data_IF_840415046553
#
_entry.id   IF_840415046553
#
_cell.length_a   1.000
_cell.length_b   1.000
_cell.length_c   1.000
_cell.angle_alpha   90.00
_cell.angle_beta   90.00
_cell.angle_gamma   90.00
#
_symmetry.space_group_name_H-M   'P 1'
#
loop_
_entity.id
_entity.type
_entity.pdbx_description
1 polymer ?
#
# COMPACT_ATOMS: atom_id res chain seq x y z
N UNK A 1 0.12 -7.11 18.05
CA UNK A 1 0.76 -6.95 16.93
C UNK A 1 -0.25 -7.03 15.19
N UNK A 2 -0.71 -6.10 15.02
CA UNK A 2 -1.65 -6.58 13.67
C UNK A 2 -1.76 -7.97 12.79
N UNK A 3 -0.43 -8.30 12.43
CA UNK A 3 -0.08 -9.55 11.90
C UNK A 3 -0.24 -10.53 12.58
N UNK A 4 -1.03 -10.82 13.64
CA UNK A 4 -1.16 -12.13 15.04
C UNK A 4 -2.85 -11.77 14.12
N UNK A 5 -3.59 -11.08 14.17
CA UNK A 5 -5.09 -10.81 13.68
C UNK A 5 -5.33 -11.65 12.72
N UNK A 6 -4.90 -11.47 11.65
CA UNK A 6 -4.73 -11.63 10.02
C UNK A 6 -4.71 -12.88 9.84
N UNK A 7 -3.51 -13.65 10.62
CA UNK A 7 -3.24 -15.03 10.85
C UNK A 7 -4.48 -16.12 11.22
N UNK A 8 -4.80 -15.29 13.12
CA UNK A 8 -5.73 -16.33 13.49
C UNK A 8 -7.05 -16.52 13.22
N UNK A 9 -7.59 -15.57 12.43
CA UNK A 9 -8.80 -15.52 12.08
C UNK A 9 -8.65 -16.43 10.21
N UNK A 10 -8.31 -16.46 9.38
CA UNK A 10 -7.73 -17.21 7.90
C UNK A 10 -8.32 -16.32 7.52
N UNK A 11 -7.99 -14.97 7.59
CA UNK A 11 -8.72 -13.90 6.71
C UNK A 11 -7.16 -13.70 5.49
N UNK A 12 -6.62 -14.11 6.20
CA UNK A 12 -5.02 -13.53 5.10
C UNK A 12 -3.82 -14.95 5.53
N UNK A 13 -3.62 -15.34 4.25
CA UNK A 13 -2.23 -16.36 4.42
C UNK A 13 -1.17 -15.00 3.85
N UNK A 14 0.25 -15.23 4.53
CA UNK A 14 1.17 -15.41 4.19
C UNK A 14 2.51 -15.76 3.73
N UNK A 15 3.00 -16.51 2.93
CA UNK A 15 3.77 -17.32 2.43
C UNK A 15 5.17 -16.98 1.82
N UNK A 16 6.60 -17.54 2.45
CA UNK A 16 7.54 -16.57 2.20
C UNK A 16 8.30 -17.83 1.35
N UNK A 17 8.73 -17.88 0.12
CA UNK A 17 9.18 -18.80 -0.63
C UNK A 17 10.77 -17.96 -0.98
N UNK A 18 12.00 -19.28 -0.62
CA UNK A 18 13.02 -18.83 -0.53
C UNK A 18 13.43 -19.06 -2.36
N UNK A 19 13.98 -18.33 -2.73
CA UNK A 19 15.00 -18.75 -4.19
C UNK A 19 15.63 -19.90 -4.33
N UNK A 20 16.28 -19.17 -3.16
CA UNK A 20 17.75 -20.24 -3.49
C UNK A 20 17.12 -21.69 -3.10
N UNK A 21 16.44 -22.51 -2.83
CA UNK A 21 15.72 -23.33 -2.56
C UNK A 21 15.65 -23.92 -4.29
N UNK A 22 15.32 -23.00 -5.51
CA UNK A 22 15.22 -23.61 -6.59
C UNK A 22 16.62 -23.39 -7.39
N UNK A 23 17.52 -23.02 -6.92
CA UNK A 23 19.12 -22.82 -7.55
C UNK A 23 19.70 -24.40 -7.69
N UNK A 24 19.60 -24.74 -9.26
CA UNK A 24 20.12 -26.02 -9.64
C UNK A 24 21.49 -26.19 -9.64
N UNK A 25 22.20 -25.79 -8.40
CA UNK A 25 23.68 -25.61 -8.50
C UNK A 25 23.95 -25.77 -7.27
N UNK A 26 25.12 -26.58 -7.18
CA UNK A 26 26.38 -27.19 -6.04
C UNK A 26 26.47 -25.94 -4.90
N UNK A 27 26.16 -25.07 -4.51
CA UNK A 27 26.31 -23.66 -4.05
C UNK A 27 25.03 -23.40 -3.71
N UNK A 28 23.76 -23.17 -4.06
CA UNK A 28 22.33 -22.73 -4.04
C UNK A 28 22.77 -21.19 -4.48
N UNK A 29 23.45 -21.06 -5.20
CA UNK A 29 23.76 -19.50 -5.88
C UNK A 29 22.47 -19.09 -6.83
N UNK A 30 22.15 -17.75 -6.31
CA UNK A 30 21.23 -17.31 -7.27
C UNK A 30 21.53 -16.38 -7.86
N UNK A 31 22.89 -15.85 -7.54
CA UNK A 31 23.32 -14.28 -8.43
C UNK A 31 24.66 -14.91 -8.91
N UNK A 32 24.87 -13.96 -10.21
CA UNK A 32 25.96 -13.93 -11.18
C UNK A 32 26.56 -12.13 -11.44
N UNK A 33 27.50 -12.32 -11.92
CA UNK A 33 28.32 -10.96 -12.62
C UNK A 33 26.97 -10.21 -13.54
N UNK A 34 26.75 -9.37 -13.92
CA UNK A 34 26.35 -9.14 -15.43
C UNK A 34 27.05 -9.03 -16.51
N UNK A 35 26.39 -9.41 -17.10
CA UNK A 35 26.94 -9.05 -18.86
C UNK A 35 27.44 -7.50 -19.08
N UNK A 36 28.24 -7.36 -19.92
CA UNK A 36 28.72 -6.39 -20.15
C UNK A 36 29.90 -5.20 -18.86
N UNK A 37 29.84 -6.03 -17.85
CA UNK A 37 30.39 -5.71 -16.78
C UNK A 37 29.64 -4.84 -15.82
N UNK A 38 30.31 -4.07 -14.37
CA UNK A 38 29.57 -3.21 -13.11
C UNK A 38 29.54 -3.77 -12.03
N UNK A 39 29.73 -3.52 -11.01
CA UNK A 39 29.72 -3.46 -10.36
C UNK A 39 27.89 -4.16 -9.47
N UNK A 40 29.15 -5.48 -8.84
CA UNK A 40 27.52 -5.86 -7.99
C UNK A 40 27.09 -7.28 -8.70
N UNK A 41 26.03 -7.71 -8.42
CA UNK A 41 25.79 -9.07 -8.87
C UNK A 41 24.10 -8.85 -9.38
N UNK A 42 23.96 -9.66 -10.29
CA UNK A 42 22.33 -9.45 -10.48
C UNK A 42 21.49 -11.57 -10.21
N UNK A 43 20.30 -11.66 -9.49
CA UNK A 43 19.52 -12.49 -9.75
C UNK A 43 19.44 -12.90 -10.66
N UNK A 44 19.68 -14.67 -10.62
CA UNK A 44 19.63 -15.18 -12.17
C UNK A 44 18.37 -15.83 -12.22
N UNK A 45 18.10 -15.57 -13.94
CA UNK A 45 16.75 -16.05 -14.10
C UNK A 45 15.94 -17.30 -13.49
N UNK A 46 16.75 -18.40 -13.92
CA UNK A 46 16.90 -19.61 -13.85
C UNK A 46 15.89 -19.88 -12.05
N UNK A 47 16.37 -19.47 -10.89
CA UNK A 47 16.15 -19.70 -9.85
C UNK A 47 15.03 -19.00 -9.36
N UNK A 48 14.70 -18.10 -10.12
CA UNK A 48 13.61 -16.79 -9.89
C UNK A 48 12.36 -17.87 -10.42
N UNK A 49 12.73 -18.22 -12.15
CA UNK A 49 11.65 -18.81 -12.82
C UNK A 49 11.47 -20.00 -11.72
N UNK A 50 11.81 -20.69 -11.34
CA UNK A 50 11.87 -22.01 -10.81
C UNK A 50 11.19 -21.96 -9.31
N UNK A 51 11.39 -20.63 -8.66
CA UNK A 51 10.50 -20.35 -7.66
C UNK A 51 9.00 -19.86 -7.88
N UNK A 52 9.24 -19.02 -9.34
CA UNK A 52 7.95 -18.20 -9.69
C UNK A 52 6.94 -19.83 -9.98
N UNK A 53 7.46 -20.97 -10.84
CA UNK A 53 6.48 -21.87 -10.99
C UNK A 53 6.10 -22.94 -9.74
N UNK A 54 6.72 -22.90 -9.10
CA UNK A 54 6.77 -23.55 -7.88
C UNK A 54 5.09 -23.15 -7.18
N UNK A 55 5.54 -21.88 -6.77
CA UNK A 55 4.21 -20.87 -6.41
C UNK A 55 2.70 -20.91 -7.51
N UNK A 56 3.10 -21.04 -8.47
CA UNK A 56 1.93 -20.86 -9.26
C UNK A 56 1.45 -22.20 -9.61
N UNK A 57 2.00 -23.56 -9.56
CA UNK A 57 1.63 -24.49 -9.23
C UNK A 57 1.01 -24.62 -8.09
N UNK A 58 1.39 -24.65 -6.98
CA UNK A 58 0.68 -24.40 -5.50
C UNK A 58 -0.78 -23.71 -5.61
N UNK A 59 -0.50 -22.51 -5.77
CA UNK A 59 -2.40 -22.03 -6.17
C UNK A 59 -2.64 -22.76 -7.00
N UNK A 60 -2.35 -23.21 -8.39
CA UNK A 60 -3.32 -23.75 -9.09
C UNK A 60 -4.06 -25.06 -8.47
N UNK A 61 -3.01 -25.75 -7.83
CA UNK A 61 -3.22 -26.71 -7.47
C UNK A 61 -4.39 -26.76 -5.82
N UNK A 62 -4.76 -25.87 -5.55
CA UNK A 62 -5.11 -25.16 -4.02
C UNK A 62 -6.42 -24.65 -4.72
N UNK A 63 -6.02 -24.18 -5.89
CA UNK A 63 -7.69 -23.12 -6.21
C UNK A 63 -8.10 -23.96 -7.20
N UNK A 64 -7.86 -24.96 -7.89
CA UNK A 64 -8.24 -25.48 -9.58
C UNK A 64 -8.78 -24.39 -10.29
N UNK A 65 -8.32 -23.27 -10.31
CA UNK A 65 -8.37 -22.10 -11.36
C UNK A 65 -7.27 -22.48 -11.99
N UNK A 66 -7.22 -22.35 -13.49
CA UNK A 66 -6.48 -22.01 -14.67
C UNK A 66 -6.05 -20.91 -14.85
N UNK A 67 -5.17 -20.04 -15.37
CA UNK A 67 -4.69 -18.42 -15.58
C UNK A 67 -3.26 -18.72 -14.40
N UNK A 68 -2.89 -17.22 -14.79
CA UNK A 68 -1.64 -16.75 -14.47
C UNK A 68 -2.30 -15.64 -13.14
N UNK A 69 -1.59 -15.78 -12.28
CA UNK A 69 -1.65 -14.88 -10.97
C UNK A 69 -1.03 -13.77 -10.95
N UNK A 70 -1.12 -12.65 -10.24
CA UNK A 70 -0.80 -11.31 -10.88
C UNK A 70 0.86 -11.22 -10.00
N UNK A 71 1.95 -10.79 -10.67
CA UNK A 71 2.75 -10.96 -10.23
C UNK A 71 3.63 -9.98 -10.05
N UNK A 72 3.61 -9.54 -8.88
CA UNK A 72 3.71 -7.64 -8.73
C UNK A 72 5.79 -7.23 -8.16
N UNK A 73 6.49 -6.86 -8.99
CA UNK A 73 7.91 -6.79 -8.88
C UNK A 73 8.15 -5.57 -8.00
N UNK A 74 8.45 -5.54 -6.50
CA UNK A 74 9.27 -4.27 -6.40
C UNK A 74 10.60 -3.77 -6.70
N UNK A 75 9.92 -2.48 -6.95
CA UNK A 75 11.73 -1.54 -8.14
C UNK A 75 11.11 -0.43 -7.95
N UNK A 76 12.32 0.83 -8.05
CA UNK A 76 12.22 1.97 -8.10
C UNK A 76 11.66 2.55 -9.56
N UNK A 77 11.96 1.23 -10.66
CA UNK A 77 11.50 1.52 -11.99
C UNK A 77 9.59 2.02 -11.95
N UNK A 78 8.98 0.98 -10.83
CA UNK A 78 7.49 0.84 -11.31
C UNK A 78 6.88 2.53 -10.75
N UNK A 79 5.45 2.49 -11.18
CA UNK A 79 4.99 3.26 -10.25
C UNK A 79 4.55 3.46 -8.96
N UNK A 80 4.75 4.85 -8.26
CA UNK A 80 4.45 5.09 -7.07
C UNK A 80 3.19 4.34 -6.33
N UNK A 81 2.94 3.04 -5.34
CA UNK A 81 2.33 2.47 -4.66
C UNK A 81 1.20 3.96 -4.01
N UNK A 82 -0.02 3.46 -4.15
CA UNK A 82 -1.37 4.47 -3.94
C UNK A 82 -2.41 3.29 -3.25
N UNK A 83 -2.84 4.22 -2.70
CA UNK A 83 -4.20 3.92 -1.76
C UNK A 83 -5.04 3.20 -3.25
N UNK A 84 -5.30 3.62 -4.24
CA UNK A 84 -6.27 3.13 -5.74
C UNK A 84 -5.27 1.35 -5.76
N UNK A 85 -3.83 1.29 -6.17
CA UNK A 85 -3.25 0.31 -6.20
C UNK A 85 -3.41 -0.67 -4.91
N UNK A 86 -3.59 -0.09 -3.95
CA UNK A 86 -4.05 -0.92 -2.98
C UNK A 86 -5.29 -2.25 -3.00
N UNK A 87 -6.30 -0.98 -3.30
CA UNK A 87 -7.91 -1.40 -3.59
C UNK A 87 -8.04 -2.43 -4.59
N UNK A 88 -7.24 -1.79 -5.75
CA UNK A 88 -7.16 -2.74 -6.56
C UNK A 88 -6.69 -4.59 -6.47
N UNK A 89 -5.07 -4.52 -5.84
CA UNK A 89 -4.65 -5.63 -4.81
C UNK A 89 -5.52 -6.36 -4.29
N UNK A 90 -6.15 -5.82 -3.37
CA UNK A 90 -7.60 -6.48 -2.70
C UNK A 90 -8.24 -7.09 -2.82
N UNK A 91 -8.72 -6.72 -4.31
CA UNK A 91 -9.97 -8.04 -5.44
C UNK A 91 -9.22 -9.17 -5.51
N UNK A 92 -7.29 -9.22 -5.64
CA UNK A 92 -7.29 -10.30 -5.64
C UNK A 92 -7.03 -11.83 -5.10
N UNK A 93 -7.63 -12.82 -5.69
CA UNK A 93 -7.55 -14.08 -4.11
C UNK A 93 -6.26 -14.41 -4.05
N UNK A 94 -5.19 -14.30 -5.03
CA UNK A 94 -3.90 -14.79 -4.77
C UNK A 94 -2.95 -13.45 -5.32
N UNK A 95 -1.75 -12.82 -4.87
CA UNK A 95 -0.77 -12.25 -5.36
C UNK A 95 0.96 -12.75 -4.72
N UNK A 96 1.00 -12.74 -6.03
CA UNK A 96 2.81 -12.83 -6.02
C UNK A 96 3.26 -11.63 -5.53
N UNK A 97 4.31 -11.65 -4.44
CA UNK A 97 5.12 -10.10 -4.69
C UNK A 97 6.98 -11.07 -4.83
N UNK A 98 7.22 -10.19 -5.52
CA UNK A 98 9.07 -10.43 -6.37
C UNK A 98 10.36 -9.66 -5.66
N UNK A 99 10.42 -10.11 -4.40
CA UNK A 99 11.38 -9.35 -4.00
C UNK A 99 12.62 -9.21 -4.64
N UNK A 100 12.99 -8.35 -5.26
CA UNK A 100 14.83 -8.27 -5.53
C UNK A 100 15.67 -7.81 -4.71
N UNK A 101 16.92 -8.48 -5.25
CA UNK A 101 18.30 -8.27 -4.22
C UNK A 101 19.14 -7.96 -5.17
N UNK A 102 20.58 -7.12 -4.73
CA UNK A 102 21.51 -6.44 -5.26
C UNK A 102 21.62 -5.81 -6.31
N UNK A 103 21.54 -5.46 -7.46
CA UNK A 103 21.56 -4.57 -8.68
C UNK A 103 20.32 -5.01 -9.05
N UNK A 104 20.04 -5.82 -8.70
CA UNK A 104 18.34 -6.15 -9.76
C UNK A 104 18.34 -7.68 -9.95
N UNK A 105 17.46 -8.33 -11.02
CA UNK A 105 16.93 -9.62 -11.62
C UNK A 105 17.14 -9.74 -12.71
N UNK A 106 17.39 -10.80 -13.56
CA UNK A 106 17.89 -10.57 -14.74
C UNK A 106 16.92 -10.16 -15.75
N UNK A 107 16.37 -9.28 -16.72
CA UNK A 107 15.85 -8.72 -16.92
C UNK A 107 14.80 -9.90 -18.00
N UNK A 108 15.25 -10.89 -18.39
CA UNK A 108 14.62 -11.97 -19.32
C UNK A 108 13.08 -12.56 -18.47
N UNK A 109 13.96 -12.80 -17.21
CA UNK A 109 13.08 -13.48 -16.22
C UNK A 109 11.66 -12.31 -15.66
N UNK A 110 11.96 -11.61 -15.62
CA UNK A 110 11.10 -10.21 -15.08
C UNK A 110 10.55 -9.82 -16.75
N UNK A 111 10.52 -9.62 -17.73
CA UNK A 111 9.84 -9.75 -19.28
C UNK A 111 8.48 -10.95 -19.04
N UNK A 112 9.31 -12.19 -18.73
CA UNK A 112 8.48 -13.54 -18.38
C UNK A 112 7.12 -13.07 -17.34
N UNK A 113 7.59 -13.09 -16.31
CA UNK A 113 7.04 -13.22 -15.40
C UNK A 113 5.94 -12.34 -14.40
N UNK A 114 6.56 -10.84 -14.28
CA UNK A 114 6.18 -9.78 -13.94
C UNK A 114 4.81 -9.46 -14.66
N UNK A 115 4.14 -8.87 -13.88
CA UNK A 115 2.63 -8.26 -14.81
C UNK A 115 2.73 -6.94 -14.19
N UNK A 116 3.18 -6.36 -12.91
CA UNK A 116 3.65 -5.30 -12.18
C UNK A 116 4.69 -4.61 -11.88
N UNK A 117 5.15 -3.50 -12.38
CA UNK A 117 6.10 -2.60 -11.31
C UNK A 117 5.70 -1.66 -10.65
N UNK A 118 6.07 -1.67 -9.24
CA UNK A 118 5.34 -1.04 -7.82
C UNK A 118 6.86 -0.58 -7.41
N UNK A 119 6.98 0.88 -7.31
CA UNK A 119 8.22 1.57 -5.95
C UNK A 119 6.76 2.02 -4.52
N UNK A 120 7.69 2.01 -3.75
CA UNK A 120 6.91 2.87 -2.39
C UNK A 120 8.00 4.30 -2.54
N UNK A 121 8.25 4.60 -3.56
CA UNK A 121 8.95 6.04 -3.43
C UNK A 121 10.06 6.24 -3.89
N UNK A 122 10.56 7.24 -4.15
CA UNK A 122 11.62 7.72 -5.08
C UNK A 122 13.24 7.63 -4.01
N UNK A 123 13.49 6.52 -3.96
CA UNK A 123 14.37 6.36 -2.74
C UNK A 123 14.97 4.28 -3.05
N UNK A 124 16.13 3.91 -3.05
CA UNK A 124 16.46 2.81 -2.95
C UNK A 124 16.57 2.20 -1.14
N UNK A 125 16.18 1.16 -1.50
CA UNK A 125 16.23 0.14 -0.39
C UNK A 125 17.64 -0.79 -0.96
N UNK A 126 17.80 -1.84 0.12
CA UNK A 126 18.87 -2.97 -0.05
C UNK A 126 17.90 -4.25 -0.50
N UNK A 127 16.84 -4.44 -0.60
CA UNK A 127 15.70 -5.35 -1.09
C UNK A 127 13.99 -4.76 -1.26
N UNK A 128 13.53 -5.90 -1.76
CA UNK A 128 12.22 -5.84 -1.98
C UNK A 128 11.09 -6.09 -0.73
N UNK A 129 12.02 -6.70 0.17
CA UNK A 129 10.84 -6.65 1.45
C UNK A 129 10.36 -6.26 2.17
N UNK A 130 10.71 -5.22 2.50
CA UNK A 130 10.41 -3.76 3.42
C UNK A 130 9.40 -3.29 2.34
N UNK A 131 9.59 -2.89 1.07
CA UNK A 131 8.15 -2.80 0.15
C UNK A 131 7.22 -3.57 0.51
N UNK A 132 7.36 -5.00 -0.05
CA UNK A 132 6.34 -6.27 0.40
C UNK A 132 5.37 -6.15 1.91
N UNK A 133 6.16 -5.42 2.69
CA UNK A 133 5.59 -5.91 4.20
C UNK A 133 4.66 -4.11 4.22
N UNK A 134 5.61 -3.20 3.26
CA UNK A 134 4.34 -2.08 3.11
C UNK A 134 2.81 -2.32 2.50
N UNK A 135 3.38 -3.11 1.30
CA UNK A 135 2.24 -3.35 -0.01
C UNK A 135 1.24 -4.23 1.58
N UNK A 136 2.05 -5.53 1.71
CA UNK A 136 0.91 -6.55 2.21
C UNK A 136 0.17 -5.67 3.42
N UNK A 137 0.26 -4.78 4.09
CA UNK A 137 -0.15 -4.00 5.35
C UNK A 137 -1.39 -3.40 5.06
N UNK A 138 -1.19 -2.31 3.82
CA UNK A 138 -1.60 -1.48 2.98
C UNK A 138 -3.19 -2.24 2.89
N UNK A 139 -2.67 -3.55 1.89
CA UNK A 139 -3.74 -4.10 1.15
C UNK A 139 -4.63 -5.21 1.97
N UNK A 140 -3.53 -5.94 3.20
CA UNK A 140 -4.80 -6.27 3.72
C UNK A 140 -5.73 -5.32 5.02
N UNK A 141 -5.62 -4.63 5.38
CA UNK A 141 -6.89 -3.18 5.96
C UNK A 141 -7.78 -3.13 5.41
N UNK A 142 -7.61 -3.32 3.77
CA UNK A 142 -8.69 -3.29 3.17
C UNK A 142 -9.90 -4.64 2.66
N UNK A 143 -9.27 -5.88 3.42
CA UNK A 143 -9.96 -7.19 3.64
C UNK A 143 -11.23 -7.25 4.34
N UNK A 144 -12.51 -7.40 4.30
CA UNK A 144 -13.75 -7.03 4.79
C UNK A 144 -13.10 -8.19 6.64
N UNK A 145 -12.83 -7.79 7.58
CA UNK A 145 -13.08 -8.33 9.08
C UNK A 145 -11.45 -8.59 9.53
N UNK A 146 -10.56 -7.90 8.76
CA UNK A 146 -9.26 -7.09 8.90
C UNK A 146 -9.50 -6.40 10.36
N UNK A 147 -10.09 -5.35 10.35
CA UNK A 147 -10.57 -4.40 10.48
C UNK A 147 -11.65 -4.40 11.63
N UNK A 148 -11.53 -4.56 12.97
CA UNK A 148 -12.53 -4.47 13.87
C UNK A 148 -13.61 -3.29 13.90
N UNK A 149 -13.83 -2.31 12.49
CA UNK A 149 -14.73 -2.03 12.31
C UNK A 149 -15.07 -1.40 10.79
N UNK A 150 -15.34 -2.34 10.21
CA UNK A 150 -15.06 -1.73 8.62
C UNK A 150 -15.84 -0.31 8.48
N UNK A 151 -16.48 0.13 9.29
CA UNK A 151 -16.46 1.72 8.60
C UNK A 151 -15.39 2.66 9.04
N UNK A 152 -14.13 1.85 9.64
CA UNK A 152 -13.02 2.69 9.95
C UNK A 152 -12.40 2.69 8.73
N UNK A 153 -12.35 2.40 7.63
CA UNK A 153 -11.70 2.61 6.33
C UNK A 153 -12.30 3.79 5.37
N UNK A 154 -13.23 3.76 5.73
CA UNK A 154 -14.48 4.46 4.67
C UNK A 154 -13.74 6.03 5.09
N UNK A 155 -13.40 6.77 6.18
CA UNK A 155 -12.96 7.86 6.66
C UNK A 155 -11.63 8.14 6.91
N UNK A 156 -10.80 7.40 6.64
CA UNK A 156 -9.19 7.41 6.01
C UNK A 156 -8.50 8.36 5.51
N UNK A 157 -7.57 8.70 5.16
CA UNK A 157 -6.66 9.51 4.27
C UNK A 157 -6.84 8.85 3.17
N UNK A 158 -6.80 9.55 2.31
CA UNK A 158 -6.79 9.10 0.63
C UNK A 158 -8.64 8.66 0.47
N UNK A 159 -9.57 8.51 0.99
CA UNK A 159 -11.24 8.43 0.68
C UNK A 159 -11.12 9.77 0.29
N UNK A 160 -12.08 9.79 -1.15
CA UNK A 160 -12.59 10.85 -2.05
C UNK A 160 -10.97 11.35 -2.05
N UNK A 161 -10.08 11.22 -2.06
CA UNK A 161 -8.88 12.27 -2.22
C UNK A 161 -8.66 12.89 -1.42
N UNK A 162 -9.14 13.17 -0.02
CA UNK A 162 -9.07 14.15 0.61
C UNK A 162 -7.94 13.20 1.72
N UNK A 163 -7.35 14.19 3.02
CA UNK A 163 -6.66 13.98 4.35
C UNK A 163 -8.11 13.84 5.59
N UNK A 164 -7.65 12.84 6.01
CA UNK A 164 -8.26 12.77 7.12
C UNK A 164 -8.74 14.05 8.18
N UNK A 165 -9.45 13.71 8.91
CA UNK A 165 -9.51 14.89 9.86
C UNK A 165 -9.09 15.07 10.97
N UNK A 166 -8.81 16.28 11.91
CA UNK A 166 -7.83 16.01 13.22
C UNK A 166 -8.82 15.23 14.33
N UNK A 167 -7.93 14.33 14.71
CA UNK A 167 -8.98 13.78 15.88
C UNK A 167 -8.27 14.40 17.57
N UNK A 168 -9.05 14.05 18.18
CA UNK A 168 -9.09 14.57 19.72
C UNK A 168 -9.57 13.69 20.51
N UNK A 169 -8.84 13.67 21.85
CA UNK A 169 -9.10 12.50 22.95
C UNK A 169 -8.90 13.56 24.28
N UNK A 170 -8.88 12.85 24.67
CA UNK A 170 -9.03 13.08 26.48
C UNK A 170 -7.30 13.27 26.66
N UNK A 171 -7.64 14.45 27.72
CA UNK A 171 -8.36 15.32 28.47
C UNK A 171 -8.80 16.65 27.17
N UNK A 172 -10.05 17.12 27.48
CA UNK A 172 -11.05 18.06 26.78
C UNK A 172 -9.82 19.45 26.65
N UNK A 173 -8.75 19.82 27.74
CA UNK A 173 -8.46 20.76 27.73
C UNK A 173 -6.84 20.10 27.92
N UNK A 174 -5.63 20.37 27.13
CA UNK A 174 -4.43 20.10 27.40
C UNK A 174 -3.60 21.49 26.85
N UNK A 175 -2.87 21.62 27.70
CA UNK A 175 -2.07 22.86 27.92
C UNK A 175 -2.41 23.83 27.05
N UNK A 176 -3.93 24.48 27.70
CA UNK A 176 -4.68 25.45 27.37
C UNK A 176 -5.27 25.31 25.56
N UNK A 177 -5.53 24.07 25.22
CA UNK A 177 -6.02 24.49 24.00
C UNK A 177 -6.92 23.20 24.24
N UNK A 178 -8.09 23.74 23.77
CA UNK A 178 -9.66 22.74 24.15
C UNK A 178 -10.26 22.32 22.85
N UNK A 179 -10.72 20.50 23.07
CA UNK A 179 -11.07 20.16 22.11
C UNK A 179 -12.21 20.83 20.88
N UNK A 180 -12.59 20.71 20.14
CA UNK A 180 -13.27 21.89 19.87
C UNK A 180 -14.79 21.30 20.16
N UNK A 181 -15.42 22.73 20.43
CA UNK A 181 -17.03 22.24 20.99
C UNK A 181 -17.94 21.91 20.50
N UNK A 182 -17.87 21.67 18.75
CA UNK A 182 -18.68 21.08 17.97
C UNK A 182 -18.83 19.41 18.47
N UNK A 183 -17.77 18.88 18.70
CA UNK A 183 -17.19 17.05 19.18
C UNK A 183 -17.53 17.39 20.06
N UNK A 184 -18.29 18.06 21.03
CA UNK A 184 -18.31 17.72 22.46
C UNK A 184 -20.21 17.85 22.51
N UNK A 185 -20.67 18.00 21.27
CA UNK A 185 -22.18 18.69 21.32
C UNK A 185 -23.03 17.36 21.18
N UNK A 186 -22.84 16.58 21.10
CA UNK A 186 -23.85 15.05 20.92
C UNK A 186 -24.54 15.26 19.30
N UNK A 187 -24.26 16.76 18.32
CA UNK A 187 -25.10 16.68 17.07
C UNK A 187 -24.05 15.84 16.49
N UNK A 188 -24.68 14.45 16.17
CA UNK A 188 -23.71 13.81 14.98
C UNK A 188 -23.65 14.61 13.55
N UNK A 189 -25.10 15.18 13.24
CA UNK A 189 -25.05 15.51 11.63
C UNK A 189 -24.11 16.87 11.64
N UNK A 190 -23.81 17.93 12.63
CA UNK A 190 -22.82 19.03 12.48
C UNK A 190 -21.22 18.40 12.87
N UNK A 191 -21.59 17.48 13.65
CA UNK A 191 -20.16 17.07 13.99
C UNK A 191 -19.23 15.97 12.37
N UNK A 192 -20.45 15.73 11.68
CA UNK A 192 -19.95 14.86 10.52
C UNK A 192 -19.95 15.62 9.46
N UNK A 193 -20.43 17.07 9.20
CA UNK A 193 -20.54 18.27 8.45
C UNK A 193 -18.84 18.92 9.13
N UNK A 194 -18.62 19.05 10.51
CA UNK A 194 -17.41 19.67 10.46
C UNK A 194 -15.74 18.72 9.84
N UNK A 195 -16.38 17.18 10.15
CA UNK A 195 -15.20 16.58 9.88
C UNK A 195 -15.08 16.30 8.79
N UNK A 196 -15.90 16.67 8.09
CA UNK A 196 -15.99 16.87 6.35
C UNK A 196 -15.13 18.25 5.70
N UNK A 197 -15.54 19.37 6.38
CA UNK A 197 -15.16 20.39 6.19
C UNK A 197 -13.16 20.18 6.88
N UNK A 198 -13.19 20.21 7.82
CA UNK A 198 -11.76 19.97 8.32
C UNK A 198 -11.05 18.77 7.35
N UNK A 199 -11.41 17.95 6.73
CA UNK A 199 -10.65 16.92 6.19
C UNK A 199 -10.42 18.01 4.77
N UNK A 200 -11.38 18.72 4.11
CA UNK A 200 -11.17 19.44 3.08
C UNK A 200 -9.91 20.72 3.38
N UNK A 201 -9.89 21.51 4.64
CA UNK A 201 -9.21 22.43 5.14
C UNK A 201 -7.85 21.79 5.33
N UNK A 202 -7.62 20.64 5.53
CA UNK A 202 -6.37 19.83 5.62
C UNK A 202 -5.52 19.58 4.58
N UNK A 203 -6.35 19.05 3.56
CA UNK A 203 -6.06 18.76 2.46
C UNK A 203 -5.57 20.13 1.58
N UNK A 204 -6.22 21.21 1.70
CA UNK A 204 -5.51 22.24 0.87
C UNK A 204 -4.19 22.47 1.86
N UNK A 205 -4.37 22.46 3.30
CA UNK A 205 -2.73 22.98 3.86
C UNK A 205 -1.65 22.24 3.36
N UNK A 206 -1.75 20.78 3.00
CA UNK A 206 -1.13 19.87 3.79
C UNK A 206 -0.92 18.96 1.86
N UNK A 207 -1.69 18.63 1.56
CA UNK A 207 -1.43 18.24 0.13
C UNK A 207 -2.69 18.73 -0.81
N UNK A 208 -2.49 19.96 -1.32
CA UNK A 208 -2.63 20.62 -2.10
C UNK A 208 -3.26 20.05 -3.27
N UNK A 209 -2.43 18.65 -4.04
CA UNK A 209 -2.45 18.26 -5.08
C UNK A 209 -3.44 17.17 -5.21
N UNK A 210 -3.79 16.55 -3.78
CA UNK A 210 -5.04 15.81 -3.67
C UNK A 210 -6.45 16.69 -4.21
N UNK A 211 -6.28 17.87 -3.96
CA UNK A 211 -7.48 18.70 -4.04
C UNK A 211 -8.15 18.55 -5.76
N UNK A 212 -7.06 18.69 -6.41
CA UNK A 212 -7.56 18.89 -8.14
C UNK A 212 -8.67 17.07 -8.61
N UNK A 213 -8.28 16.25 -7.53
CA UNK A 213 -8.58 14.52 -8.13
C UNK A 213 -9.88 14.68 -7.10
N UNK A 214 -10.37 15.66 -5.87
CA UNK A 214 -11.56 15.32 -5.13
C UNK A 214 -12.85 16.30 -5.28
N UNK A 215 -13.72 14.61 -5.26
CA UNK A 215 -15.34 15.90 -5.70
C UNK A 215 -16.06 16.71 -4.56
N UNK A 216 -15.49 17.99 -5.04
CA UNK A 216 -15.94 18.64 -4.02
C UNK A 216 -17.25 19.21 -4.51
N UNK A 217 -18.07 19.63 -3.88
CA UNK A 217 -19.35 20.36 -4.24
C UNK A 217 -19.41 21.60 -4.52
N UNK A 218 -19.70 22.40 -5.29
CA UNK A 218 -19.76 24.17 -5.35
C UNK A 218 -19.87 24.66 -4.13
N UNK A 219 -20.55 24.35 -3.14
CA UNK A 219 -20.86 24.88 -1.63
C UNK A 219 -19.04 24.88 -0.93
N UNK A 220 -18.84 23.57 -0.74
CA UNK A 220 -17.56 23.14 -0.35
C UNK A 220 -16.38 23.75 -0.99
N UNK A 221 -16.37 24.61 -1.80
CA UNK A 221 -15.24 25.03 -3.10
C UNK A 221 -15.56 26.45 -2.11
N UNK A 222 -16.58 27.09 -2.41
CA UNK A 222 -16.58 28.28 -2.06
C UNK A 222 -16.83 28.82 -0.09
N UNK A 223 -17.26 27.64 0.83
CA UNK A 223 -16.75 26.96 2.03
C UNK A 223 -15.02 27.78 2.43
N UNK A 224 -14.56 26.27 1.65
CA UNK A 224 -12.69 26.54 1.48
C UNK A 224 -12.12 27.90 1.03
N UNK A 225 -12.80 28.56 0.13
CA UNK A 225 -12.47 29.41 -0.42
C UNK A 225 -12.58 30.69 0.59
N UNK A 226 -13.82 31.19 1.64
CA UNK A 226 -13.94 31.80 2.51
C UNK A 226 -12.78 31.52 3.64
N UNK A 227 -12.57 30.18 4.37
CA UNK A 227 -11.53 29.60 5.16
C UNK A 227 -10.15 30.11 4.75
N UNK A 228 -9.76 30.16 3.80
CA UNK A 228 -8.55 30.63 3.03
C UNK A 228 -8.64 32.43 3.33
N UNK A 229 -9.71 32.70 2.81
CA UNK A 229 -9.55 34.40 3.09
C UNK A 229 -9.40 34.75 4.62
N UNK A 230 -10.05 34.05 5.61
CA UNK A 230 -10.14 34.29 6.69
C UNK A 230 -8.89 33.96 7.34
N UNK A 231 -8.35 33.04 7.03
CA UNK A 231 -6.59 32.70 7.64
C UNK A 231 -5.78 33.82 7.23
N UNK A 232 -5.97 34.20 6.00
CA UNK A 232 -4.63 35.48 5.66
C UNK A 232 -4.87 36.94 6.33
N UNK A 233 -5.36 37.34 7.39
CA UNK A 233 -5.93 38.05 8.09
C UNK A 233 -5.66 38.06 9.46
#
# INVERSE_FOLDING_TARGET
>A
PYTTLFRSNHLLSVEAVNIRDYANNKHNRVDDYPYGGGAGMLMQAEPVYGAYRAVEDHIQERTGKEGRTRVVYLSPQGGTFSQSMAEEFAKEEDLILLCGHYEGIDERVLEEIVTDYVSIGDYVLTGGELPAMVIVDAVSRLIPGVLHNDTSAEFESFQDNLLEYPHYTRPEIWHDKQVPPILLSGHHANVEKWRREQSILRTWQRRPDLLDKAELTEKEKKNLQNMIEHDKM
#
